data_IF_885515014782
#
_entry.id   IF_885515014782
#
_cell.length_a   1.000
_cell.length_b   1.000
_cell.length_c   1.000
_cell.angle_alpha   90.00
_cell.angle_beta   90.00
_cell.angle_gamma   90.00
#
_symmetry.space_group_name_H-M   'P 1'
#
loop_
_entity.id
_entity.type
_entity.pdbx_description
1 polymer ?
#
# COMPACT_ATOMS: atom_id res chain seq x y z
N UNK A 1 -14.46 10.27 12.66
CA UNK A 1 -12.87 9.83 12.58
C UNK A 1 -12.72 8.71 11.18
N UNK A 2 -12.30 9.26 10.45
CA UNK A 2 -12.21 8.31 9.24
C UNK A 2 -11.52 7.25 9.45
N UNK A 3 -10.81 6.93 10.27
CA UNK A 3 -10.23 5.48 10.65
C UNK A 3 -11.59 4.01 10.95
N UNK A 4 -12.49 4.84 11.46
CA UNK A 4 -14.27 4.26 11.90
C UNK A 4 -14.54 3.41 10.94
N UNK A 5 -14.36 4.02 9.95
CA UNK A 5 -14.99 3.50 8.08
C UNK A 5 -13.95 2.56 7.68
N UNK A 6 -12.74 2.50 7.84
CA UNK A 6 -11.75 1.63 6.96
C UNK A 6 -12.25 0.47 7.91
N UNK A 7 -12.53 0.61 9.35
CA UNK A 7 -12.31 -0.67 10.30
C UNK A 7 -13.60 -1.92 10.14
N UNK A 8 -14.61 -1.21 9.05
CA UNK A 8 -15.91 -1.73 8.92
C UNK A 8 -15.78 -2.44 7.28
N UNK A 9 -14.50 -2.61 6.72
CA UNK A 9 -14.53 -3.19 5.58
C UNK A 9 -13.94 -4.17 5.62
N UNK A 10 -15.06 -5.57 5.82
CA UNK A 10 -14.10 -6.96 5.93
C UNK A 10 -13.78 -7.43 5.29
N UNK A 11 -12.88 -7.04 4.19
CA UNK A 11 -12.13 -7.30 3.23
C UNK A 11 -11.02 -6.44 3.01
N UNK A 12 -9.99 -5.47 3.51
CA UNK A 12 -9.45 -4.53 2.84
C UNK A 12 -8.61 -4.43 1.78
N UNK A 13 -8.96 -5.51 0.62
CA UNK A 13 -8.32 -6.00 -0.40
C UNK A 13 -9.53 -5.88 -1.30
N UNK A 14 -10.68 -5.31 -0.64
CA UNK A 14 -11.81 -4.95 -1.65
C UNK A 14 -11.21 -3.80 -3.07
N UNK A 15 -11.19 -4.16 -4.18
CA UNK A 15 -11.07 -2.87 -5.65
C UNK A 15 -11.06 -2.31 -4.94
N UNK A 16 -10.43 -1.23 -5.53
CA UNK A 16 -11.08 0.42 -5.67
C UNK A 16 -11.59 0.36 -6.84
N UNK A 17 -11.76 0.02 -7.59
CA UNK A 17 -12.16 -0.01 -8.84
C UNK A 17 -13.37 -1.04 -9.23
N UNK A 18 -14.27 -0.93 -10.34
CA UNK A 18 -15.08 -2.01 -11.19
C UNK A 18 -13.81 -2.95 -11.59
N UNK A 19 -14.36 -4.23 -11.92
CA UNK A 19 -13.69 -5.10 -12.96
C UNK A 19 -13.87 -5.14 -14.10
N UNK A 20 -14.53 -4.42 -14.89
CA UNK A 20 -14.66 -3.79 -16.33
C UNK A 20 -13.67 -2.46 -16.30
N UNK A 21 -12.96 -1.91 -15.10
CA UNK A 21 -11.97 -0.71 -14.95
C UNK A 21 -10.89 -1.47 -14.34
N UNK A 22 -10.45 -2.42 -14.54
CA UNK A 22 -9.64 -3.42 -13.84
C UNK A 22 -7.99 -2.58 -14.43
N UNK A 23 -8.12 -1.85 -15.42
CA UNK A 23 -6.80 -1.31 -15.78
C UNK A 23 -6.59 0.51 -15.23
N UNK A 24 -6.94 0.71 -14.13
CA UNK A 24 -7.11 1.64 -13.18
C UNK A 24 -7.35 1.17 -11.72
N UNK A 25 -6.69 -0.12 -11.52
CA UNK A 25 -6.68 -0.82 -10.28
C UNK A 25 -5.58 -0.14 -9.23
N UNK A 26 -6.07 0.68 -8.39
CA UNK A 26 -5.26 1.74 -7.30
C UNK A 26 -5.07 0.68 -5.94
N UNK A 27 -4.09 0.70 -5.76
CA UNK A 27 -3.48 -0.45 -4.18
C UNK A 27 -2.63 0.47 -3.51
N UNK A 28 -3.49 0.45 -2.49
CA UNK A 28 -2.69 1.10 -0.95
C UNK A 28 -2.25 0.00 -0.24
N UNK A 29 -0.38 -0.50 -0.20
CA UNK A 29 -0.18 -1.07 0.88
C UNK A 29 0.52 -0.71 1.60
N UNK A 30 0.82 -1.36 2.99
CA UNK A 30 1.34 -0.90 4.23
C UNK A 30 2.00 -1.59 4.72
N UNK A 31 3.18 -0.60 5.00
CA UNK A 31 4.25 -1.89 5.78
C UNK A 31 4.16 -0.75 7.04
N UNK A 32 4.19 -1.69 8.37
CA UNK A 32 4.48 -1.28 9.80
C UNK A 32 5.35 -1.40 10.34
N UNK A 33 6.44 -0.47 11.06
CA UNK A 33 7.28 -0.51 11.67
C UNK A 33 6.95 -0.64 12.83
N UNK A 34 6.67 -1.73 13.92
CA UNK A 34 6.15 -1.96 15.34
C UNK A 34 7.05 -1.09 16.51
N UNK A 35 8.59 -1.44 16.66
CA UNK A 35 9.38 -0.69 16.73
C UNK A 35 9.41 0.97 17.61
N UNK A 36 9.51 1.40 16.08
CA UNK A 36 9.55 3.20 16.04
C UNK A 36 7.97 3.50 16.03
N UNK A 37 6.87 2.78 15.83
CA UNK A 37 5.84 3.25 15.24
C UNK A 37 5.40 3.99 14.12
N UNK A 38 6.15 3.36 13.28
CA UNK A 38 6.38 4.38 11.86
C UNK A 38 5.83 3.75 10.91
N UNK A 39 4.69 4.23 9.76
CA UNK A 39 3.88 3.45 8.26
C UNK A 39 4.86 3.88 7.75
N UNK A 40 4.99 3.23 6.53
CA UNK A 40 5.55 3.38 4.89
C UNK A 40 3.84 2.68 4.28
N UNK A 41 3.14 3.67 3.15
CA UNK A 41 2.28 3.80 2.48
C UNK A 41 2.91 3.72 1.23
N UNK A 42 2.24 2.77 0.11
CA UNK A 42 3.10 2.63 -0.90
C UNK A 42 1.73 2.93 -1.98
N UNK A 43 1.28 3.59 -2.40
CA UNK A 43 0.32 3.89 -3.92
C UNK A 43 1.03 2.79 -5.14
N UNK A 44 0.23 1.56 -5.32
CA UNK A 44 0.47 0.74 -6.68
C UNK A 44 -0.32 0.86 -7.48
N UNK A 45 -0.14 0.56 -8.56
CA UNK A 45 -0.74 0.83 -9.63
C UNK A 45 -0.54 -0.26 -10.32
N UNK A 46 -1.71 -1.51 -10.66
CA UNK A 46 -1.63 -2.43 -10.79
C UNK A 46 -2.99 -3.27 -11.69
N UNK A 47 -3.14 -3.34 -13.05
CA UNK A 47 -3.94 -3.58 -13.97
C UNK A 47 -4.54 -5.09 -13.81
N UNK A 48 -5.20 -5.31 -13.49
CA UNK A 48 -5.72 -7.04 -12.80
C UNK A 48 -5.15 -7.58 -11.26
N UNK A 49 -4.68 -6.74 -10.47
CA UNK A 49 -3.58 -6.76 -9.71
C UNK A 49 -4.23 -8.22 -8.38
N UNK A 50 -5.39 -8.29 -8.76
CA UNK A 50 -6.00 -9.15 -7.24
C UNK A 50 -5.90 -10.54 -8.16
N UNK A 51 -6.04 -10.98 -9.68
CA UNK A 51 -6.13 -12.05 -10.55
C UNK A 51 -4.67 -12.33 -10.79
N UNK A 52 -3.64 -11.04 -11.50
CA UNK A 52 -2.60 -11.29 -12.09
C UNK A 52 -1.81 -12.05 -11.09
N UNK A 53 -1.00 -13.33 -11.85
CA UNK A 53 -0.09 -14.50 -11.03
C UNK A 53 0.96 -13.41 -10.98
N UNK A 54 1.18 -12.47 -11.55
CA UNK A 54 2.90 -11.62 -11.75
C UNK A 54 2.80 -10.68 -10.52
N UNK A 55 1.88 -10.54 -9.88
CA UNK A 55 1.46 -9.22 -9.03
C UNK A 55 2.27 -10.07 -7.88
N UNK A 56 2.00 -11.29 -7.64
CA UNK A 56 2.32 -12.07 -6.23
C UNK A 56 4.32 -11.35 -6.53
N UNK A 57 4.78 -11.54 -7.80
CA UNK A 57 6.25 -11.31 -7.99
C UNK A 57 6.92 -10.07 -7.47
N UNK A 58 6.00 -9.29 -8.08
CA UNK A 58 6.10 -7.71 -8.17
C UNK A 58 5.89 -7.66 -6.10
N UNK A 59 4.72 -8.08 -5.58
CA UNK A 59 4.72 -7.85 -3.68
C UNK A 59 6.15 -7.87 -3.61
N UNK A 60 6.58 -9.23 -3.90
CA UNK A 60 8.06 -9.52 -2.82
C UNK A 60 9.04 -8.58 -3.66
N UNK A 61 8.98 -7.89 -4.87
CA UNK A 61 10.14 -7.08 -5.21
C UNK A 61 9.79 -5.95 -4.95
N UNK A 62 8.72 -5.12 -4.53
CA UNK A 62 8.28 -4.08 -3.64
C UNK A 62 9.21 -4.23 -2.15
N UNK A 63 8.44 -5.89 -1.56
CA UNK A 63 9.21 -5.58 -0.13
C UNK A 63 10.90 -5.79 -0.08
N UNK A 64 11.46 -6.74 -1.28
CA UNK A 64 13.14 -6.40 -1.11
C UNK A 64 13.52 -5.13 -0.91
N UNK A 65 12.77 -4.64 -2.34
CA UNK A 65 14.01 -3.27 -2.81
C UNK A 65 13.53 -1.82 -1.93
N UNK A 66 12.02 -1.89 -1.46
CA UNK A 66 11.70 -0.81 -1.20
C UNK A 66 11.19 -1.13 0.64
N UNK A 67 10.69 -1.70 0.61
CA UNK A 67 9.89 -2.21 2.65
C UNK A 67 11.18 -2.23 3.42
N UNK A 68 11.56 -3.44 3.26
CA UNK A 68 13.09 -3.86 3.73
C UNK A 68 14.17 -3.00 3.82
N UNK A 69 14.72 -1.92 3.20
CA UNK A 69 15.41 -0.92 3.16
C UNK A 69 15.12 0.38 4.09
N UNK A 70 14.01 0.48 3.37
CA UNK A 70 12.92 1.31 4.75
C UNK A 70 12.99 0.95 6.32
N UNK A 71 12.69 -0.17 6.86
CA UNK A 71 12.79 -1.20 8.02
C UNK A 71 13.93 -0.69 8.64
N UNK A 72 15.04 -0.96 7.82
CA UNK A 72 16.39 -0.84 8.07
C UNK A 72 16.79 0.76 8.36
N UNK A 73 16.11 1.44 7.94
CA UNK A 73 16.58 2.87 7.75
C UNK A 73 17.86 3.53 7.08
N UNK A 74 17.94 2.52 5.56
CA UNK A 74 18.41 2.93 4.62
C UNK A 74 17.63 3.75 3.67
N UNK A 75 15.97 3.64 3.66
CA UNK A 75 15.50 4.34 2.36
C UNK A 75 14.68 5.35 3.57
N UNK A 76 15.09 6.86 2.72
CA UNK A 76 14.28 7.74 3.45
C UNK A 76 13.10 8.33 2.51
N UNK A 77 11.94 8.16 2.93
CA UNK A 77 10.51 8.61 2.41
C UNK A 77 10.08 9.64 2.54
N UNK A 78 8.98 10.15 1.89
CA UNK A 78 8.27 11.03 2.37
C UNK A 78 7.39 11.10 3.16
N UNK A 79 7.83 11.97 4.22
CA UNK A 79 6.99 12.13 5.80
C UNK A 79 5.70 13.61 5.41
N UNK A 80 4.85 13.07 5.27
CA UNK A 80 3.56 14.29 5.05
C UNK A 80 4.12 14.86 6.44
N UNK A 81 3.75 16.13 6.34
CA UNK A 81 3.93 17.45 7.03
C UNK A 81 2.61 16.65 7.78
N UNK A 82 2.08 17.56 8.91
CA UNK A 82 0.83 17.13 9.96
C UNK A 82 -0.43 18.11 8.83
N UNK A 83 -0.01 19.02 8.19
CA UNK A 83 -1.19 19.42 7.50
C UNK A 83 -1.03 19.06 6.48
N UNK A 84 -0.73 17.80 5.91
CA UNK A 84 -0.76 17.47 4.63
C UNK A 84 -2.26 16.88 3.83
N UNK A 85 -2.06 18.32 2.85
CA UNK A 85 -3.91 17.75 2.02
C UNK A 85 -3.19 17.01 0.47
N UNK A 86 -3.55 16.01 0.29
CA UNK A 86 -3.51 15.07 -1.05
C UNK A 86 -3.87 15.60 -2.34
#
# INVERSE_FOLDING_TARGET
MVLLRWSKIGDPFKRTVKDSESEHDLWLLYAQDLPENRYLMLSVFGPHAHKDSRFQSYIRTLKVDIVDPWLDGRLHCFEPPEDYEP
#
